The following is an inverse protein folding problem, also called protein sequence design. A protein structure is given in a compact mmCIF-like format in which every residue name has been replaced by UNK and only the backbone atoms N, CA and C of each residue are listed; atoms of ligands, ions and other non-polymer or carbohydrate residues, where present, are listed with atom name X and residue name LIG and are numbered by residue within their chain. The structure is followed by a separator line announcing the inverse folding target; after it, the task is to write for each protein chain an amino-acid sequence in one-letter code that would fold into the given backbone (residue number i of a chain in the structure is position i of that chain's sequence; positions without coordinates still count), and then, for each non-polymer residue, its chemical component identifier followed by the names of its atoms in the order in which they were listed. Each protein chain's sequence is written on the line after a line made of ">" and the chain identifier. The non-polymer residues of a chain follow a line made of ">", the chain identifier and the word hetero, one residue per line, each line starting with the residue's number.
data_IF_557370724273
#
_entry.id   IF_557370724273
#
_cell.length_a   1.000
_cell.length_b   1.000
_cell.length_c   1.000
_cell.angle_alpha   90.00
_cell.angle_beta   90.00
_cell.angle_gamma   90.00
#
_symmetry.space_group_name_H-M   'P 1'
#
loop_
_entity.id
_entity.type
_entity.pdbx_description
1 polymer ?
#
# COMPACT_ATOMS: atom_id res chain seq x y z
N UNK A 1 25.25 -18.50 41.05
CA UNK A 1 23.48 -18.83 41.46
C UNK A 1 23.14 -17.86 41.32
N UNK A 2 23.05 -16.55 41.03
CA UNK A 2 22.03 -15.55 40.84
C UNK A 2 21.84 -15.56 39.16
N UNK A 3 22.44 -15.80 38.56
CA UNK A 3 21.93 -15.50 37.03
C UNK A 3 20.62 -16.06 36.94
N UNK A 4 20.36 -17.46 37.09
CA UNK A 4 19.49 -18.49 36.68
C UNK A 4 18.15 -18.33 37.37
N UNK A 5 17.99 -17.78 38.26
CA UNK A 5 17.19 -17.24 39.11
C UNK A 5 16.20 -16.09 38.31
N UNK A 6 16.84 -15.61 37.61
CA UNK A 6 16.05 -14.66 36.44
C UNK A 6 15.72 -15.38 34.93
N UNK A 7 16.07 -16.39 34.76
CA UNK A 7 15.51 -16.87 33.53
C UNK A 7 14.47 -18.13 33.79
N UNK A 8 14.71 -18.48 35.56
CA UNK A 8 13.57 -18.99 35.76
C UNK A 8 12.00 -18.39 35.81
N UNK A 9 11.99 -16.83 36.25
CA UNK A 9 11.46 -15.97 36.53
C UNK A 9 10.74 -15.70 34.67
N UNK A 10 11.72 -15.23 33.98
CA UNK A 10 11.20 -14.70 33.00
C UNK A 10 10.49 -15.93 32.00
N UNK A 11 10.51 -17.22 32.27
CA UNK A 11 10.14 -18.52 31.85
C UNK A 11 8.46 -18.78 32.41
N UNK A 12 8.65 -18.36 33.58
CA UNK A 12 7.28 -18.21 34.48
C UNK A 12 6.25 -16.94 34.11
N UNK A 13 6.45 -16.14 33.75
CA UNK A 13 6.06 -14.83 33.79
C UNK A 13 5.47 -15.46 31.81
N UNK A 14 6.42 -15.88 31.04
CA UNK A 14 5.63 -16.69 30.01
C UNK A 14 4.55 -17.29 29.65
N UNK A 15 5.11 -18.37 30.56
CA UNK A 15 3.63 -19.47 31.04
C UNK A 15 2.50 -18.93 31.77
N UNK A 16 2.72 -17.68 32.88
CA UNK A 16 1.50 -17.00 33.33
C UNK A 16 0.83 -16.36 32.59
N UNK A 17 1.46 -15.71 31.32
CA UNK A 17 0.94 -15.13 30.32
C UNK A 17 -0.21 -15.67 29.30
N UNK A 18 0.46 -16.95 29.32
CA UNK A 18 -1.02 -17.77 28.16
C UNK A 18 -1.60 -18.15 29.27
N UNK A 19 -2.04 -18.11 30.31
CA UNK A 19 -3.51 -18.85 30.98
C UNK A 19 -4.47 -18.04 31.00
N UNK A 20 -4.57 -16.59 30.76
CA UNK A 20 -5.14 -15.30 31.03
C UNK A 20 -6.42 -15.27 29.55
N UNK A 21 -5.69 -16.38 28.74
CA UNK A 21 -6.47 -15.93 27.11
C UNK A 21 -7.65 -16.90 27.17
N UNK A 22 -8.67 -17.19 28.23
CA UNK A 22 -9.94 -17.97 28.08
C UNK A 22 -10.66 -17.41 29.32
N UNK A 23 -11.41 -16.06 28.53
CA UNK A 23 -12.40 -15.03 29.10
C UNK A 23 -13.38 -15.31 28.06
N UNK A 24 -14.16 -16.39 27.84
CA UNK A 24 -15.89 -16.21 27.32
C UNK A 24 -16.54 -15.08 26.83
N UNK A 25 -16.30 -14.01 26.30
CA UNK A 25 -16.58 -12.71 25.95
C UNK A 25 -17.97 -13.03 24.53
N UNK A 26 -19.25 -13.90 24.75
CA UNK A 26 -19.82 -14.64 24.61
C UNK A 26 -20.32 -12.89 23.40
N UNK A 27 -20.53 -12.94 22.34
CA UNK A 27 -20.83 -11.77 21.26
C UNK A 27 -22.40 -11.30 21.43
N UNK A 28 -22.26 -10.35 22.49
CA UNK A 28 -23.37 -8.89 22.08
C UNK A 28 -22.96 -7.71 21.65
N UNK A 29 -22.37 -7.53 19.89
CA UNK A 29 -22.67 -6.82 19.50
C UNK A 29 -22.84 -6.20 18.50
N UNK A 30 -24.17 -6.92 18.18
CA UNK A 30 -24.42 -6.90 16.58
C UNK A 30 -25.38 -5.83 16.65
N UNK A 31 -25.63 -4.84 17.69
CA UNK A 31 -26.48 -3.58 17.28
C UNK A 31 -26.53 -2.36 17.07
N UNK A 32 -25.14 -2.42 17.46
CA UNK A 32 -24.29 -1.12 17.73
C UNK A 32 -23.93 -0.61 16.44
N UNK A 33 -23.00 -1.60 15.68
CA UNK A 33 -22.17 -1.45 14.65
C UNK A 33 -23.03 -1.08 13.54
N UNK A 34 -24.31 -1.44 13.16
CA UNK A 34 -24.96 -1.47 12.05
C UNK A 34 -25.99 0.22 12.28
N UNK A 35 -25.84 0.52 13.32
CA UNK A 35 -26.08 2.56 13.97
C UNK A 35 -25.30 3.11 13.92
N UNK A 36 -24.06 2.62 13.70
CA UNK A 36 -22.61 3.72 13.26
C UNK A 36 -22.53 4.03 12.26
N UNK A 37 -22.31 5.55 12.05
CA UNK A 37 -22.02 6.50 11.07
C UNK A 37 -21.04 5.63 10.25
N UNK A 38 -21.00 5.43 8.82
CA UNK A 38 -20.22 4.76 8.21
C UNK A 38 -18.78 5.48 8.58
N UNK A 39 -18.43 6.08 8.28
CA UNK A 39 -17.21 6.80 8.85
C UNK A 39 -16.32 5.95 10.33
N UNK A 40 -17.50 6.37 11.14
CA UNK A 40 -17.10 5.01 12.38
C UNK A 40 -16.65 3.71 11.91
N UNK A 41 -17.27 3.28 11.09
CA UNK A 41 -17.41 1.93 10.57
C UNK A 41 -16.19 1.68 10.50
N UNK A 42 -15.82 2.22 9.28
CA UNK A 42 -14.32 2.21 8.79
C UNK A 42 -12.91 2.56 9.89
N UNK A 43 -13.45 3.35 10.57
CA UNK A 43 -12.36 3.23 11.49
C UNK A 43 -12.18 2.52 12.82
N UNK A 44 -13.45 1.77 13.06
CA UNK A 44 -13.78 0.45 14.02
C UNK A 44 -12.61 -0.71 12.76
N UNK A 45 -13.15 -0.78 11.60
CA UNK A 45 -12.06 -1.94 10.87
C UNK A 45 -10.61 -1.63 10.54
N UNK A 46 -10.31 -0.57 10.70
CA UNK A 46 -9.13 0.16 10.47
C UNK A 46 -8.46 -0.14 11.96
N UNK A 47 -8.58 0.28 13.16
CA UNK A 47 -8.31 -0.42 14.65
C UNK A 47 -8.25 -2.27 14.32
N UNK A 48 -9.51 -2.76 13.81
CA UNK A 48 -9.47 -4.25 13.75
C UNK A 48 -8.29 -4.38 12.42
N UNK A 49 -8.01 -4.19 11.91
CA UNK A 49 -7.01 -4.60 11.23
C UNK A 49 -5.66 -4.21 12.18
N UNK A 50 -5.05 -3.26 12.60
CA UNK A 50 -4.01 -3.09 13.03
C UNK A 50 -3.78 -4.40 14.46
N UNK A 51 -5.19 -4.24 15.29
CA UNK A 51 -4.78 -5.48 16.34
C UNK A 51 -4.48 -6.66 16.23
N UNK A 52 -5.12 -7.12 14.74
CA UNK A 52 -5.24 -8.20 14.07
C UNK A 52 -3.79 -8.67 13.22
N UNK A 53 -2.50 -7.23 13.11
CA UNK A 53 -1.62 -7.11 12.13
C UNK A 53 -2.34 -7.42 11.03
N UNK A 54 -3.43 -7.38 10.33
CA UNK A 54 -3.54 -7.64 8.82
C UNK A 54 -3.10 -6.43 7.89
N UNK A 55 -2.31 -7.11 6.71
CA UNK A 55 -2.07 -6.09 5.36
C UNK A 55 -3.04 -5.30 5.13
N UNK A 56 -2.34 -3.25 5.25
CA UNK A 56 -3.05 -2.13 4.79
C UNK A 56 -4.20 -2.83 3.78
N UNK A 57 -3.71 -3.44 2.84
CA UNK A 57 -4.62 -3.61 1.66
C UNK A 57 -6.64 -4.41 2.35
N UNK A 58 -5.68 -4.94 3.26
CA UNK A 58 -7.34 -5.66 3.92
C UNK A 58 -8.29 -5.09 3.79
N UNK A 59 -7.86 -4.13 4.68
CA UNK A 59 -8.80 -2.80 4.65
C UNK A 59 -9.52 -2.22 3.62
N UNK A 60 -8.98 -2.07 2.41
CA UNK A 60 -9.82 -1.64 0.86
C UNK A 60 -10.34 -2.44 0.94
N UNK A 61 -10.33 -3.50 0.72
CA UNK A 61 -11.62 -4.90 0.30
C UNK A 61 -12.72 -4.94 1.36
N UNK A 62 -12.31 -4.55 2.39
CA UNK A 62 -13.55 -4.85 3.53
C UNK A 62 -14.13 -3.99 3.34
N UNK A 63 -14.10 -2.52 3.44
CA UNK A 63 -14.54 -1.15 2.83
C UNK A 63 -15.33 -1.53 1.75
N UNK A 64 -14.95 -2.02 0.86
CA UNK A 64 -15.84 -2.42 -0.38
C UNK A 64 -16.54 -2.96 -0.40
N UNK A 65 -16.30 -4.27 0.14
CA UNK A 65 -17.60 -5.06 0.64
C UNK A 65 -19.02 -4.52 1.23
N UNK A 66 -18.54 -3.89 2.19
CA UNK A 66 -19.18 -3.20 3.29
C UNK A 66 -20.09 -1.99 2.54
N UNK A 67 -19.87 -1.53 1.31
CA UNK A 67 -19.96 -0.06 0.55
C UNK A 67 -19.72 1.15 1.35
N UNK A 68 -18.54 0.80 1.96
CA UNK A 68 -18.16 2.33 2.84
C UNK A 68 -17.06 3.12 2.23
N UNK A 69 -16.22 2.73 1.07
CA UNK A 69 -15.47 3.16 0.16
C UNK A 69 -15.25 4.43 -0.07
N UNK A 70 -16.28 5.72 0.05
CA UNK A 70 -16.30 6.77 -0.40
C UNK A 70 -15.75 7.34 0.78
N UNK A 71 -16.34 7.06 1.86
CA UNK A 71 -15.78 7.49 3.33
C UNK A 71 -14.16 6.55 3.68
N UNK A 72 -13.74 5.28 3.14
CA UNK A 72 -12.74 5.03 3.08
C UNK A 72 -11.82 6.02 2.56
N UNK A 73 -12.08 6.37 0.93
CA UNK A 73 -11.50 7.33 0.54
C UNK A 73 -11.06 8.42 0.63
N UNK A 74 -11.96 9.38 1.52
CA UNK A 74 -11.93 10.78 2.04
C UNK A 74 -10.72 10.33 3.35
N UNK A 75 -11.18 9.36 4.22
CA UNK A 75 -10.05 9.13 5.21
C UNK A 75 -8.40 8.55 5.28
N UNK A 76 -8.45 8.22 4.23
CA UNK A 76 -7.15 7.43 4.01
C UNK A 76 -6.41 7.81 2.52
N UNK A 77 -7.16 8.20 1.56
CA UNK A 77 -6.38 8.73 0.18
C UNK A 77 -7.23 10.46 0.63
N UNK A 78 -6.71 11.00 0.95
CA UNK A 78 -6.77 12.43 0.92
C UNK A 78 -6.36 12.98 -0.30
N UNK A 79 -7.17 14.29 -1.01
CA UNK A 79 -7.44 14.39 -2.10
C UNK A 79 -6.10 14.38 -2.43
N UNK A 80 -6.10 13.49 -4.30
CA UNK A 80 -4.76 13.46 -5.09
C UNK A 80 -4.47 15.01 -5.39
N UNK A 81 -5.52 15.77 -5.35
CA UNK A 81 -5.06 17.08 -5.33
C UNK A 81 -3.68 17.80 -4.50
N UNK A 82 -3.92 17.33 -2.78
CA UNK A 82 -3.04 17.49 -2.48
C UNK A 82 -1.66 17.41 -2.38
N UNK A 83 -1.43 16.20 -3.42
CA UNK A 83 -0.25 15.49 -3.67
C UNK A 83 0.21 16.56 -5.22
N UNK A 84 -0.74 16.76 -6.11
CA UNK A 84 -0.42 17.73 -7.00
C UNK A 84 0.29 18.71 -7.12
N UNK A 85 0.58 19.61 -5.64
CA UNK A 85 1.27 20.92 -5.18
C UNK A 85 2.73 20.36 -4.98
N UNK A 86 3.06 19.08 -5.04
CA UNK A 86 4.74 19.13 -5.15
C UNK A 86 5.16 18.49 -6.60
N UNK A 87 4.66 19.93 -7.49
CA UNK A 87 5.15 19.89 -8.59
C UNK A 87 4.69 19.45 -10.06
N UNK A 88 4.42 20.12 -10.53
CA UNK A 88 4.11 19.86 -12.39
C UNK A 88 4.58 19.55 -13.00
N UNK A 89 4.97 17.52 -12.74
CA UNK A 89 5.40 16.72 -13.62
C UNK A 89 4.41 15.72 -13.73
N UNK A 90 3.71 16.02 -15.25
CA UNK A 90 3.05 14.98 -15.84
C UNK A 90 3.57 13.99 -16.36
N UNK A 91 4.19 12.78 -16.04
CA UNK A 91 4.12 11.52 -16.31
C UNK A 91 4.77 10.55 -15.51
N UNK A 92 4.75 9.24 -15.81
CA UNK A 92 5.51 8.15 -15.73
C UNK A 92 6.35 8.39 -14.42
N UNK A 93 7.16 7.83 -13.72
CA UNK A 93 7.93 7.71 -12.72
C UNK A 93 8.56 6.42 -12.50
N UNK A 94 9.68 6.14 -12.95
CA UNK A 94 10.38 4.65 -12.76
C UNK A 94 10.10 4.51 -11.30
N UNK A 95 9.83 3.69 -10.77
CA UNK A 95 9.42 2.72 -9.89
C UNK A 95 11.16 2.13 -9.71
N UNK A 96 12.09 1.84 -10.57
CA UNK A 96 13.44 0.72 -10.23
C UNK A 96 14.31 1.23 -11.21
N UNK A 97 14.89 0.76 -11.26
CA UNK A 97 16.47 0.45 -12.13
C UNK A 97 17.30 2.07 -11.83
N UNK A 98 18.31 2.07 -12.73
CA UNK A 98 19.24 3.34 -12.09
C UNK A 98 18.54 4.38 -12.44
N UNK A 99 17.47 4.38 -13.00
CA UNK A 99 16.29 5.98 -13.02
C UNK A 99 15.51 5.87 -12.04
N UNK A 100 15.47 5.25 -11.27
CA UNK A 100 14.61 5.07 -9.74
C UNK A 100 13.96 6.85 -9.45
N UNK A 101 13.09 7.17 -9.85
CA UNK A 101 12.16 8.21 -9.21
C UNK A 101 12.24 9.51 -10.25
N UNK A 102 13.33 8.97 -11.36
CA UNK A 102 12.96 10.08 -12.37
C UNK A 102 11.81 9.63 -13.40
N UNK A 103 11.46 10.82 -13.98
CA UNK A 103 10.48 10.62 -15.20
C UNK A 103 10.94 9.59 -16.28
N UNK A 104 10.33 8.89 -17.25
CA UNK A 104 10.17 8.64 -18.12
C UNK A 104 10.67 9.31 -19.25
N UNK A 105 10.18 9.92 -19.70
CA UNK A 105 10.47 11.45 -20.41
C UNK A 105 11.67 11.79 -20.64
N UNK A 106 12.08 12.26 -19.02
CA UNK A 106 13.08 12.89 -19.13
C UNK A 106 14.08 12.11 -19.34
N UNK A 107 14.01 10.85 -19.07
CA UNK A 107 14.77 9.44 -19.09
C UNK A 107 15.16 8.91 -20.83
N UNK A 108 14.40 9.49 -21.66
CA UNK A 108 14.00 9.54 -22.92
C UNK A 108 15.00 10.47 -23.85
N UNK A 109 14.66 11.99 -23.16
CA UNK A 109 15.93 12.94 -23.35
C UNK A 109 17.24 12.50 -23.06
N UNK A 110 17.07 12.42 -22.19
CA UNK A 110 18.72 11.89 -21.38
C UNK A 110 19.95 10.85 -21.83
N UNK A 111 19.34 9.68 -21.91
CA UNK A 111 19.55 8.54 -22.25
C UNK A 111 18.42 7.54 -22.98
N UNK A 112 18.17 7.71 -24.30
CA UNK A 112 17.70 7.05 -25.30
C UNK A 112 18.19 5.52 -25.04
N UNK A 113 19.37 4.90 -25.41
CA UNK A 113 20.14 4.03 -25.15
C UNK A 113 19.75 2.68 -23.82
N UNK A 114 19.36 3.41 -22.76
CA UNK A 114 19.11 2.84 -21.80
C UNK A 114 17.14 2.57 -22.29
N UNK A 115 16.75 3.58 -22.30
CA UNK A 115 14.75 2.75 -23.11
C UNK A 115 14.90 2.11 -23.97
N UNK A 116 15.79 2.24 -25.01
CA UNK A 116 15.99 1.22 -26.37
C UNK A 116 16.30 -0.60 -25.35
N UNK A 117 17.00 -0.80 -24.67
CA UNK A 117 17.41 -1.70 -23.82
C UNK A 117 16.63 -2.32 -22.69
N UNK A 118 15.64 -0.92 -22.35
CA UNK A 118 14.92 -1.44 -21.40
C UNK A 118 13.74 -2.30 -21.70
N UNK A 119 13.31 -1.56 -23.04
CA UNK A 119 12.24 -2.18 -23.88
C UNK A 119 12.26 -3.84 -24.58
N UNK A 120 13.68 -4.14 -24.65
CA UNK A 120 13.77 -5.67 -24.70
C UNK A 120 14.03 -6.25 -23.61
N UNK A 121 13.51 -6.01 -22.74
CA UNK A 121 13.74 -6.68 -21.55
C UNK A 121 12.07 -7.32 -20.93
N UNK A 122 12.28 -8.45 -21.25
CA UNK A 122 10.92 -9.40 -20.62
C UNK A 122 10.25 -9.13 -19.14
N UNK A 123 10.82 -8.82 -17.90
CA UNK A 123 10.77 -8.52 -17.34
C UNK A 123 10.25 -6.93 -16.99
N UNK A 124 10.13 -6.51 -18.22
CA UNK A 124 9.27 -5.13 -17.89
C UNK A 124 7.65 -4.66 -18.27
N UNK A 125 7.49 -5.96 -18.17
CA UNK A 125 5.86 -6.51 -18.33
C UNK A 125 5.26 -6.45 -16.99
N UNK A 126 6.34 -6.63 -16.03
CA UNK A 126 5.83 -6.49 -14.26
C UNK A 126 5.15 -4.71 -14.07
N UNK A 127 5.87 -3.99 -15.00
CA UNK A 127 5.95 -2.72 -14.64
C UNK A 127 5.10 -1.94 -15.74
N UNK A 128 3.92 -2.02 -15.91
CA UNK A 128 2.80 -1.65 -16.90
C UNK A 128 3.21 -0.22 -16.94
N UNK A 129 2.52 0.42 -15.85
CA UNK A 129 2.52 2.15 -16.08
C UNK A 129 3.74 2.46 -17.24
N UNK A 130 5.03 2.33 -16.56
CA UNK A 130 6.44 2.22 -17.38
C UNK A 130 6.58 2.01 -18.67
N UNK A 131 6.14 0.60 -19.08
CA UNK A 131 6.27 0.08 -20.40
C UNK A 131 5.16 0.46 -21.05
N UNK A 132 3.88 1.03 -21.04
CA UNK A 132 3.18 1.81 -21.77
C UNK A 132 3.70 3.11 -22.12
N UNK A 133 4.36 4.39 -20.99
CA UNK A 133 4.90 5.65 -21.26
C UNK A 133 5.76 5.10 -22.20
N UNK A 134 6.98 4.28 -22.30
CA UNK A 134 8.15 3.88 -23.34
C UNK A 134 7.30 3.58 -24.74
N UNK A 135 6.44 2.41 -24.49
CA UNK A 135 5.39 2.42 -25.94
C UNK A 135 5.29 3.70 -26.52
N UNK A 136 4.49 4.41 -26.32
CA UNK A 136 3.57 5.73 -26.68
C UNK A 136 5.24 6.97 -26.86
N UNK A 137 6.31 6.71 -26.09
CA UNK A 137 7.11 7.76 -26.46
C UNK A 137 8.10 7.07 -28.17
N UNK A 138 8.26 5.92 -28.22
CA UNK A 138 8.76 5.30 -29.13
C UNK A 138 7.58 5.59 -30.26
N UNK A 139 6.64 5.19 -30.30
CA UNK A 139 5.40 5.63 -31.28
C UNK A 139 5.58 6.90 -31.78
N UNK A 140 5.05 7.91 -30.48
CA UNK A 140 5.57 9.11 -31.48
C UNK A 140 7.07 9.62 -31.71
N UNK A 141 8.09 9.40 -31.29
CA UNK A 141 9.61 9.21 -31.89
C UNK A 141 9.50 8.66 -33.69
N UNK A 142 8.87 7.74 -33.57
CA UNK A 142 8.69 7.52 -35.12
C UNK A 142 7.75 7.84 -36.50
N UNK A 143 6.63 8.24 -35.55
CA UNK A 143 5.51 9.70 -36.13
C UNK A 143 6.46 10.77 -36.49
N UNK A 144 7.55 11.23 -35.62
CA UNK A 144 8.26 12.45 -36.35
C UNK A 144 8.72 12.31 -37.37
N UNK A 145 9.54 11.19 -37.31
CA UNK A 145 10.58 11.07 -38.17
C UNK A 145 10.03 10.35 -39.66
N UNK A 146 8.85 10.10 -39.91
CA UNK A 146 8.67 9.50 -40.84
C UNK A 146 7.38 10.94 -42.18
#
# INVERSE_FOLDING_TARGET
>A
MRIAFVFIIKIFEFLLFRSLRSGSFRKSHSNNFAKLSNVDKVKILEQRRQAKGYRPQWLYYRCREEGLLNEYNALFKPNVESRSNRSEWKGVVFSFGKYKGQLVKDVWKKDKDYINWLDEQDWLCHYPDEGQEIFEIKSAAEKVLA
#
